data_IF_364618533181
#
_entry.id   IF_364618533181
#
_cell.length_a   1.000
_cell.length_b   1.000
_cell.length_c   1.000
_cell.angle_alpha   90.00
_cell.angle_beta   90.00
_cell.angle_gamma   90.00
#
_symmetry.space_group_name_H-M   'P 1'
#
loop_
_entity.id
_entity.type
_entity.pdbx_description
1 polymer ?
#
# COMPACT_ATOMS: atom_id res chain seq x y z
N UNK A 1 -22.98 -26.56 18.04
CA UNK A 1 -22.48 -25.95 18.31
C UNK A 1 -22.91 -24.78 18.17
N UNK A 2 -23.32 -23.62 19.75
CA UNK A 2 -23.89 -22.93 19.61
C UNK A 2 -23.44 -21.61 18.49
N UNK A 3 -24.40 -20.74 17.93
CA UNK A 3 -23.74 -19.84 17.12
C UNK A 3 -22.76 -18.39 17.90
N UNK A 4 -23.50 -18.32 18.89
CA UNK A 4 -22.89 -16.86 19.79
C UNK A 4 -21.48 -17.50 20.17
N UNK A 5 -21.02 -18.79 20.61
CA UNK A 5 -19.69 -19.49 21.07
C UNK A 5 -19.00 -19.75 19.93
N UNK A 6 -19.31 -20.10 18.74
CA UNK A 6 -18.85 -20.27 17.59
C UNK A 6 -17.74 -19.28 16.87
N UNK A 7 -18.94 -17.74 17.39
CA UNK A 7 -18.16 -16.97 16.85
C UNK A 7 -17.05 -16.01 17.68
N UNK A 8 -17.64 -16.44 19.42
CA UNK A 8 -16.41 -16.04 20.11
C UNK A 8 -14.85 -17.11 20.06
N UNK A 9 -15.58 -18.03 19.98
CA UNK A 9 -14.00 -18.75 19.36
C UNK A 9 -13.28 -18.44 18.15
N UNK A 10 -13.89 -18.38 17.00
CA UNK A 10 -13.10 -17.90 15.71
C UNK A 10 -12.41 -16.05 16.80
N UNK A 11 -13.33 -15.54 17.20
CA UNK A 11 -12.73 -14.16 17.46
C UNK A 11 -11.25 -14.31 18.19
N UNK A 12 -11.62 -15.27 19.53
CA UNK A 12 -10.31 -15.80 20.01
C UNK A 12 -9.05 -16.00 19.23
N UNK A 13 -8.99 -16.80 18.54
CA UNK A 13 -8.32 -17.60 17.40
C UNK A 13 -7.71 -16.31 16.96
N UNK A 14 -8.78 -15.63 15.97
CA UNK A 14 -7.87 -14.45 15.33
C UNK A 14 -7.10 -13.22 15.79
N UNK A 15 -7.45 -13.00 17.54
CA UNK A 15 -6.90 -12.15 18.12
C UNK A 15 -5.63 -12.84 19.06
N UNK A 16 -5.99 -14.25 19.36
CA UNK A 16 -5.15 -14.82 19.94
C UNK A 16 -3.40 -15.65 19.20
N UNK A 17 -3.95 -15.78 17.87
CA UNK A 17 -3.08 -16.72 17.51
C UNK A 17 -2.89 -16.26 16.00
N UNK A 18 -3.66 -16.39 14.98
CA UNK A 18 -3.77 -15.35 13.43
C UNK A 18 -2.90 -14.55 13.57
N UNK A 19 -2.93 -13.42 14.03
CA UNK A 19 -3.04 -11.69 14.41
C UNK A 19 -0.88 -11.80 14.65
N UNK A 20 -0.97 -12.68 15.79
CA UNK A 20 0.00 -12.47 16.24
C UNK A 20 1.17 -13.52 15.92
N UNK A 21 0.69 -14.47 15.26
CA UNK A 21 1.65 -15.23 14.45
C UNK A 21 2.24 -14.17 12.90
N UNK A 22 0.98 -13.72 12.70
CA UNK A 22 1.14 -12.93 11.47
C UNK A 22 2.17 -11.72 11.87
N UNK A 23 2.31 -11.16 12.90
CA UNK A 23 3.00 -10.05 13.22
C UNK A 23 4.71 -10.41 13.38
N UNK A 24 4.62 -11.67 14.15
CA UNK A 24 6.09 -12.57 14.03
C UNK A 24 6.63 -12.81 12.69
N UNK A 25 5.66 -13.34 11.70
CA UNK A 25 6.66 -13.80 10.73
C UNK A 25 6.67 -12.81 9.09
N UNK A 26 5.64 -11.70 9.51
CA UNK A 26 5.91 -10.85 8.44
C UNK A 26 5.88 -9.42 9.25
N UNK A 27 6.82 -9.12 9.78
CA UNK A 27 6.83 -8.14 10.73
C UNK A 27 7.00 -6.23 10.13
N UNK A 28 6.14 -5.25 10.88
CA UNK A 28 6.11 -4.05 9.72
C UNK A 28 7.79 -3.90 9.55
N UNK A 29 7.62 -3.13 8.36
CA UNK A 29 8.93 -2.83 7.91
C UNK A 29 9.47 -4.02 7.05
N UNK A 30 9.00 -4.90 6.72
CA UNK A 30 9.33 -5.98 5.97
C UNK A 30 9.21 -6.02 4.57
N UNK A 31 10.10 -6.03 3.68
CA UNK A 31 9.79 -6.14 2.26
C UNK A 31 9.24 -7.41 1.62
N UNK A 32 8.27 -7.17 0.99
CA UNK A 32 7.64 -8.41 0.39
C UNK A 32 7.60 -8.47 -1.42
N UNK A 33 8.20 -9.11 -1.69
CA UNK A 33 8.70 -8.68 -3.03
C UNK A 33 7.61 -9.53 -3.99
N UNK A 34 7.65 -8.95 -5.70
CA UNK A 34 6.86 -9.70 -6.79
C UNK A 34 5.20 -10.09 -5.99
N UNK A 35 4.73 -9.22 -5.25
CA UNK A 35 3.35 -9.40 -5.27
C UNK A 35 2.54 -8.94 -6.17
N UNK A 36 1.40 -10.12 -6.47
CA UNK A 36 1.25 -9.73 -8.02
C UNK A 36 -0.37 -9.57 -7.34
N UNK A 37 -0.99 -8.08 -8.53
CA UNK A 37 -2.29 -7.43 -8.09
C UNK A 37 -3.25 -8.80 -8.54
N UNK A 38 -4.57 -8.99 -7.71
CA UNK A 38 -5.50 -9.70 -8.82
C UNK A 38 -7.03 -9.12 -8.55
N UNK A 39 -7.22 -8.26 -7.24
CA UNK A 39 -8.18 -7.72 -7.64
C UNK A 39 -8.39 -5.90 -7.04
N UNK A 40 -9.59 -5.74 -7.44
CA UNK A 40 -10.00 -4.24 -7.02
C UNK A 40 -11.10 -4.35 -5.92
N UNK A 41 -10.88 -3.36 -4.96
CA UNK A 41 -11.59 -3.23 -3.44
C UNK A 41 -12.37 -4.32 -2.68
N UNK A 42 -12.70 -5.59 -3.30
CA UNK A 42 -13.04 -6.62 -2.76
C UNK A 42 -12.03 -7.52 -2.87
N UNK A 43 -12.03 -9.28 -2.32
CA UNK A 43 -10.70 -10.38 -2.51
C UNK A 43 -11.17 -11.17 -3.49
N UNK A 44 -12.24 -10.97 -3.65
CA UNK A 44 -12.85 -11.42 -4.70
C UNK A 44 -12.63 -11.28 -6.49
N UNK A 45 -11.90 -12.14 -7.19
CA UNK A 45 -11.45 -11.81 -8.45
C UNK A 45 -12.56 -12.10 -9.11
N UNK A 46 -13.34 -10.59 -9.88
CA UNK A 46 -14.37 -10.50 -10.50
C UNK A 46 -13.95 -10.72 -11.88
N UNK A 47 -15.23 -11.22 -13.14
CA UNK A 47 -14.89 -11.69 -14.01
C UNK A 47 -14.60 -10.50 -15.30
N UNK A 48 -15.56 -9.32 -14.45
CA UNK A 48 -15.25 -8.06 -15.22
C UNK A 48 -13.54 -7.21 -14.89
N UNK A 49 -12.85 -7.47 -13.94
CA UNK A 49 -11.87 -7.31 -13.72
C UNK A 49 -10.68 -8.02 -14.40
N UNK A 50 -11.45 -9.10 -15.16
CA UNK A 50 -10.36 -9.86 -15.69
C UNK A 50 -10.42 -9.57 -17.35
N UNK A 51 -11.86 -9.03 -18.00
CA UNK A 51 -12.39 -9.21 -18.78
C UNK A 51 -11.91 -7.56 -19.74
N UNK A 52 -11.92 -6.52 -18.59
CA UNK A 52 -11.87 -5.34 -19.19
C UNK A 52 -10.78 -4.45 -19.37
N UNK A 53 -10.33 -4.36 -20.05
CA UNK A 53 -8.60 -3.69 -20.21
C UNK A 53 -8.89 -2.64 -18.95
N UNK A 54 -9.98 -1.68 -18.96
CA UNK A 54 -9.60 -0.72 -17.96
C UNK A 54 -8.92 -1.10 -16.42
N UNK A 55 -9.05 -1.99 -16.11
CA UNK A 55 -8.44 -2.37 -14.67
C UNK A 55 -7.21 -2.57 -14.91
N UNK A 56 -6.45 -2.49 -15.86
CA UNK A 56 -4.74 -2.86 -15.96
C UNK A 56 -4.19 -1.43 -16.62
N UNK A 57 -5.10 -0.44 -16.78
CA UNK A 57 -4.43 0.94 -17.49
C UNK A 57 -3.52 1.42 -16.39
N UNK A 58 -2.22 1.65 -16.51
CA UNK A 58 -1.03 2.32 -15.85
C UNK A 58 -1.56 3.82 -15.30
N UNK A 59 -2.80 4.81 -15.58
CA UNK A 59 -3.40 6.06 -15.58
C UNK A 59 -4.29 5.95 -14.45
N UNK A 60 -4.39 4.75 -13.92
CA UNK A 60 -5.19 4.14 -12.79
C UNK A 60 -4.53 3.89 -11.02
N UNK A 61 -3.46 4.08 -11.50
CA UNK A 61 -2.45 3.43 -10.40
C UNK A 61 -2.22 4.81 -9.23
N UNK A 62 -2.76 4.68 -8.13
CA UNK A 62 -2.64 5.25 -6.85
C UNK A 62 -4.06 6.19 -6.94
N UNK A 63 -4.69 5.83 -7.28
CA UNK A 63 -5.94 6.37 -7.48
C UNK A 63 -7.29 5.83 -6.33
N UNK A 64 -8.31 6.67 -5.94
CA UNK A 64 -8.91 5.95 -4.81
C UNK A 64 -9.15 4.52 -5.29
N UNK A 65 -9.29 3.64 -3.67
CA UNK A 65 -9.65 2.20 -3.82
C UNK A 65 -9.01 1.58 -2.80
N UNK A 66 -9.15 0.58 -2.76
CA UNK A 66 -7.80 -0.67 -2.84
C UNK A 66 -7.65 -1.74 -3.40
N UNK A 67 -6.52 -2.12 -3.33
CA UNK A 67 -6.01 -3.15 -4.43
C UNK A 67 -5.00 -4.84 -3.54
N UNK A 68 -5.67 -5.76 -3.88
CA UNK A 68 -5.50 -6.95 -2.93
C UNK A 68 -4.60 -7.84 -4.45
N UNK A 69 -3.41 -8.14 -4.15
CA UNK A 69 -2.34 -9.37 -4.36
C UNK A 69 -1.86 -10.44 -3.23
N UNK A 70 -1.09 -11.31 -4.00
CA UNK A 70 -0.36 -12.33 -3.07
C UNK A 70 0.99 -12.68 -4.10
N UNK A 71 2.15 -13.42 -3.09
CA UNK A 71 2.86 -13.59 -3.86
C UNK A 71 2.34 -14.72 -5.21
N UNK A 72 3.74 -15.16 -6.08
CA UNK A 72 3.65 -16.28 -6.72
C UNK A 72 4.28 -17.25 -5.71
N UNK A 73 3.35 -18.42 -4.76
CA UNK A 73 3.69 -19.25 -4.13
C UNK A 73 2.44 -20.51 -3.88
N UNK A 74 3.36 -21.60 -2.85
CA UNK A 74 1.86 -22.60 -2.35
C UNK A 74 1.44 -21.77 -1.36
N UNK A 75 1.56 -21.15 -0.52
CA UNK A 75 0.98 -20.83 0.72
C UNK A 75 0.88 -19.19 1.07
N UNK A 76 0.72 -17.96 -0.41
CA UNK A 76 0.95 -17.24 -0.10
C UNK A 76 -0.24 -15.95 0.66
N UNK A 77 0.42 -15.23 1.72
CA UNK A 77 -0.87 -14.30 2.51
C UNK A 77 -1.04 -13.43 1.41
N UNK A 78 -2.34 -13.08 1.84
CA UNK A 78 -2.98 -12.14 1.28
C UNK A 78 -2.96 -10.60 1.77
N UNK A 79 -2.47 -9.51 0.52
CA UNK A 79 -1.89 -7.91 0.41
C UNK A 79 -3.35 -6.98 0.32
N UNK A 80 -3.15 -6.20 1.03
CA UNK A 80 -4.18 -5.02 0.64
C UNK A 80 -3.42 -3.84 0.69
N UNK A 81 -3.49 -3.12 -0.06
CA UNK A 81 -2.56 -1.83 -0.56
C UNK A 81 -3.92 -0.67 -0.92
N UNK A 82 -3.32 0.45 0.02
CA UNK A 82 -4.92 1.62 -0.50
C UNK A 82 -4.99 2.11 -1.34
N UNK A 83 -4.84 1.89 -2.11
CA UNK A 83 -5.10 2.91 -3.29
C UNK A 83 -5.26 1.80 -4.61
N UNK A 84 -5.36 1.89 -5.61
CA UNK A 84 -5.62 1.36 -7.16
C UNK A 84 -3.81 1.21 -7.50
N UNK A 85 -3.57 0.14 -8.03
CA UNK A 85 -2.67 -1.14 -8.52
C UNK A 85 -3.27 -1.37 -9.74
N UNK A 86 -2.64 -0.75 -11.28
CA UNK A 86 -2.56 -2.04 -11.86
C UNK A 86 -3.00 -3.50 -11.85
N UNK A 87 -3.83 -3.59 -12.68
CA UNK A 87 -4.32 -5.29 -12.43
C UNK A 87 -3.16 -6.35 -12.76
N UNK A 88 -2.76 -7.54 -12.85
CA UNK A 88 -1.73 -8.60 -13.92
C UNK A 88 -0.37 -7.52 -13.85
N UNK A 89 -0.54 -7.12 -12.23
CA UNK A 89 0.98 -6.31 -12.56
C UNK A 89 1.94 -7.02 -11.10
N UNK A 90 3.05 -6.80 -11.02
CA UNK A 90 3.85 -7.40 -9.74
C UNK A 90 4.54 -5.85 -9.38
N UNK A 91 4.65 -5.86 -8.03
CA UNK A 91 5.30 -5.05 -7.50
C UNK A 91 5.79 -5.39 -6.21
N UNK A 92 6.78 -4.82 -5.23
CA UNK A 92 7.36 -5.18 -4.44
C UNK A 92 6.40 -4.00 -3.19
N UNK A 93 6.38 -4.80 -1.97
CA UNK A 93 5.73 -3.85 -0.83
C UNK A 93 5.99 -3.74 0.18
N UNK A 94 6.25 -2.77 1.39
CA UNK A 94 6.84 -2.54 2.49
C UNK A 94 5.13 -3.22 3.11
N UNK A 95 5.43 -3.92 4.37
CA UNK A 95 4.14 -4.26 5.56
C UNK A 95 4.36 -2.96 6.12
N UNK A 96 3.37 -2.53 5.98
CA UNK A 96 2.42 -1.42 7.06
C UNK A 96 1.76 -1.66 8.58
N UNK A 97 1.16 -2.98 8.14
CA UNK A 97 0.46 -3.83 9.29
C UNK A 97 -0.56 -5.07 9.19
N UNK A 98 -0.65 -5.50 9.86
CA UNK A 98 -1.71 -5.92 10.11
C UNK A 98 -3.32 -6.70 10.02
N UNK A 99 -4.07 -6.99 9.13
CA UNK A 99 -5.20 -7.54 9.32
C UNK A 99 -5.36 -8.93 10.48
N UNK A 100 -6.49 -9.71 10.29
CA UNK A 100 -6.29 -11.19 11.00
C UNK A 100 -6.17 -11.93 10.31
N UNK A 101 -5.95 -11.90 8.83
CA UNK A 101 -5.60 -12.78 8.02
C UNK A 101 -4.77 -12.69 7.19
N UNK A 102 -4.32 -11.16 6.94
CA UNK A 102 -3.76 -10.14 5.56
C UNK A 102 -2.77 -9.33 6.55
N UNK A 103 -1.80 -9.16 5.28
CA UNK A 103 -1.15 -7.61 5.39
C UNK A 103 -1.55 -6.35 5.18
N UNK A 104 -1.27 -5.37 5.79
CA UNK A 104 -1.64 -4.10 4.53
C UNK A 104 0.01 -3.51 4.41
N UNK A 105 0.26 -2.68 3.20
CA UNK A 105 0.96 -2.42 2.66
C UNK A 105 1.22 -1.51 1.87
N UNK A 106 2.26 -0.50 1.63
CA UNK A 106 2.51 0.33 0.50
C UNK A 106 3.52 -0.11 -0.78
N UNK A 107 3.50 -0.17 -2.02
CA UNK A 107 4.61 -0.10 -2.75
C UNK A 107 6.08 0.69 -2.48
N UNK A 108 6.84 -0.34 -3.07
CA UNK A 108 8.61 0.70 -2.50
C UNK A 108 8.89 0.75 -4.03
N UNK A 109 9.44 2.20 -4.08
CA UNK A 109 9.90 2.64 -5.30
C UNK A 109 9.18 3.75 -5.68
N UNK A 110 7.99 4.54 -5.05
CA UNK A 110 7.19 5.17 -5.57
C UNK A 110 8.11 6.48 -6.01
N UNK A 111 8.25 7.34 -7.12
CA UNK A 111 8.58 8.64 -7.33
C UNK A 111 7.78 9.27 -6.51
N UNK A 112 8.57 10.12 -5.85
CA UNK A 112 8.25 11.13 -5.31
C UNK A 112 7.91 12.58 -5.98
N UNK A 113 7.59 12.90 -7.58
CA UNK A 113 8.34 14.05 -8.30
C UNK A 113 6.26 13.25 -9.11
N UNK A 114 6.07 11.92 -8.46
CA UNK A 114 5.12 11.76 -9.71
C UNK A 114 3.71 11.08 -8.83
N UNK A 115 3.78 10.37 -7.27
CA UNK A 115 2.81 9.76 -6.20
C UNK A 115 2.01 10.24 -6.28
N UNK A 116 0.49 10.14 -6.03
CA UNK A 116 -0.80 10.27 -5.64
C UNK A 116 -0.65 10.69 -4.24
N UNK A 117 -1.41 11.40 -3.75
CA UNK A 117 -2.14 11.77 -2.56
C UNK A 117 -2.13 10.28 -1.89
N UNK A 118 -2.52 9.11 -2.14
CA UNK A 118 -3.84 7.91 -1.62
C UNK A 118 -2.29 7.20 -1.38
N UNK A 119 -1.05 7.43 -2.57
CA UNK A 119 0.32 6.32 -2.24
C UNK A 119 0.75 7.02 -1.21
N UNK A 120 0.59 8.53 -1.00
CA UNK A 120 1.41 9.03 0.25
C UNK A 120 0.90 8.83 1.48
N UNK A 121 -0.60 8.82 1.33
CA UNK A 121 -1.16 8.63 2.93
C UNK A 121 -1.56 7.13 3.36
N UNK A 122 -0.77 6.49 2.18
CA UNK A 122 -0.53 5.08 2.63
C UNK A 122 0.78 4.45 3.24
N UNK A 123 2.09 5.71 3.79
CA UNK A 123 3.50 5.49 4.01
C UNK A 123 2.79 5.81 5.77
N UNK A 124 3.50 4.60 6.53
CA UNK A 124 3.37 5.24 7.64
C UNK A 124 3.62 6.48 8.18
N UNK A 125 2.91 7.22 8.88
CA UNK A 125 3.39 8.34 9.81
C UNK A 125 3.21 9.93 8.78
N UNK A 126 2.59 9.21 7.44
CA UNK A 126 1.78 10.26 6.91
C UNK A 126 0.29 10.45 6.32
N UNK A 127 -0.36 11.57 7.24
CA UNK A 127 -2.08 11.46 7.56
C UNK A 127 -2.40 11.99 6.48
N UNK A 128 -3.67 12.10 5.49
CA UNK A 128 -4.30 12.70 4.61
C UNK A 128 -4.05 14.22 4.63
N UNK A 129 -3.90 15.05 5.39
CA UNK A 129 -3.42 16.42 5.33
C UNK A 129 -1.65 16.47 5.01
N UNK A 130 -0.84 15.33 5.66
CA UNK A 130 0.40 15.36 5.08
C UNK A 130 0.57 15.12 3.94
N UNK A 131 -0.57 14.24 3.44
CA UNK A 131 -0.23 13.89 2.07
C UNK A 131 -0.64 14.79 1.20
N UNK A 132 -1.79 15.32 1.51
CA UNK A 132 -1.98 16.76 0.63
C UNK A 132 -0.62 17.82 0.36
N UNK A 133 -0.02 18.17 1.89
CA UNK A 133 0.91 19.24 1.62
C UNK A 133 2.14 18.64 0.83
N UNK A 134 2.50 17.20 0.94
CA UNK A 134 3.65 16.79 -0.07
C UNK A 134 3.17 17.24 -1.74
N UNK A 135 1.70 16.92 -1.95
CA UNK A 135 1.31 16.81 -3.23
C UNK A 135 0.99 18.65 -3.76
N UNK A 136 1.06 19.46 -2.95
CA UNK A 136 1.00 20.75 -2.64
C UNK A 136 2.63 21.65 -2.99
N UNK A 137 3.41 20.73 -2.56
CA UNK A 137 4.65 21.35 -2.13
C UNK A 137 5.21 20.91 -3.55
N UNK A 138 5.29 19.72 -4.19
CA UNK A 138 5.26 19.27 -5.35
C UNK A 138 4.81 20.51 -6.55
N UNK A 139 3.33 20.26 -6.92
CA UNK A 139 2.55 21.69 -7.51
C UNK A 139 3.49 22.74 -6.96
N UNK A 140 3.97 23.22 -6.51
CA UNK A 140 4.58 24.55 -6.26
C UNK A 140 6.02 24.54 -6.73
N UNK A 141 6.78 23.77 -6.73
CA UNK A 141 8.25 23.19 -6.93
C UNK A 141 8.17 22.93 -8.84
N UNK A 142 7.06 22.28 -9.07
CA UNK A 142 6.77 22.08 -10.48
C UNK A 142 6.38 23.52 -11.45
N UNK A 143 5.74 24.10 -11.05
CA UNK A 143 5.44 25.62 -10.81
C UNK A 143 6.61 26.53 -11.48
N UNK A 144 7.66 26.29 -10.83
CA UNK A 144 8.89 26.96 -10.91
C UNK A 144 9.90 26.08 -11.91
N UNK A 145 9.70 24.77 -12.59
CA UNK A 145 10.19 24.19 -12.95
C UNK A 145 11.19 23.18 -12.45
N UNK A 146 10.76 22.93 -11.24
CA UNK A 146 11.75 22.34 -10.01
C UNK A 146 11.31 21.23 -9.80
N UNK A 147 12.25 19.90 -9.95
CA UNK A 147 11.71 18.60 -9.22
C UNK A 147 12.44 18.06 -8.29
N UNK A 148 11.77 17.36 -7.36
CA UNK A 148 12.86 16.83 -6.15
C UNK A 148 13.84 16.26 -6.13
N UNK A 149 15.22 16.50 -6.07
CA UNK A 149 16.26 15.63 -5.94
C UNK A 149 16.24 14.54 -5.16
N UNK A 150 15.62 14.65 -4.05
CA UNK A 150 15.79 13.80 -2.86
C UNK A 150 14.49 13.86 -1.66
N UNK A 151 14.35 12.82 -1.48
CA UNK A 151 13.19 12.77 -0.71
C UNK A 151 12.58 13.41 0.44
N UNK A 152 14.10 13.52 0.86
CA UNK A 152 14.20 14.69 2.57
C UNK A 152 14.02 16.05 1.90
N UNK A 153 14.40 16.49 0.37
CA UNK A 153 14.09 17.92 0.21
C UNK A 153 12.03 17.86 -0.03
N UNK A 154 11.80 16.45 -0.58
CA UNK A 154 10.31 17.28 -0.57
C UNK A 154 9.66 17.05 0.72
N UNK A 155 10.17 16.69 1.83
CA UNK A 155 9.22 16.49 2.67
C UNK A 155 9.36 18.07 3.81
N UNK A 156 10.64 18.22 3.31
CA UNK A 156 11.64 19.71 4.14
C UNK A 156 10.39 20.85 3.30
N UNK A 157 10.36 20.70 2.08
CA UNK A 157 9.45 21.75 1.38
C UNK A 157 7.64 21.39 1.94
N UNK A 158 7.06 20.41 2.30
CA UNK A 158 6.32 19.89 2.81
C UNK A 158 6.09 20.48 4.28
N UNK A 159 7.11 20.79 5.15
CA UNK A 159 7.14 21.27 6.09
C UNK A 159 7.00 19.71 7.06
N UNK A 160 7.22 18.69 6.78
CA UNK A 160 6.74 17.60 7.34
C UNK A 160 7.64 16.55 7.96
N UNK A 161 8.12 16.26 8.97
CA UNK A 161 8.37 15.23 10.11
C UNK A 161 8.74 14.46 8.90
N UNK A 162 10.16 13.36 8.78
CA UNK A 162 10.37 12.22 7.72
C UNK A 162 10.24 11.36 8.46
N UNK A 163 9.25 10.35 7.96
CA UNK A 163 9.20 8.95 8.74
C UNK A 163 10.41 8.10 8.01
N UNK A 164 10.52 7.53 9.13
CA UNK A 164 11.39 6.02 9.04
C UNK A 164 11.31 5.45 7.46
N UNK A 165 9.95 5.29 6.98
CA UNK A 165 9.76 4.19 6.43
C UNK A 165 9.66 5.17 5.14
N UNK A 166 10.09 6.39 4.80
CA UNK A 166 9.52 6.82 3.29
C UNK A 166 11.19 6.84 2.98
N UNK A 167 12.70 6.03 3.16
CA UNK A 167 13.44 6.58 1.93
C UNK A 167 13.51 5.02 1.38
N UNK A 168 12.49 3.84 2.33
CA UNK A 168 12.10 2.40 1.87
C UNK A 168 11.15 2.29 0.98
N UNK A 169 10.04 3.70 1.13
CA UNK A 169 9.30 3.28 -0.18
C UNK A 169 9.15 4.55 -1.34
N UNK A 170 9.76 5.55 -0.86
CA UNK A 170 10.35 6.31 -2.08
C UNK A 170 11.64 6.66 -2.53
N UNK A 171 11.45 7.05 -3.98
CA UNK A 171 12.48 7.31 -4.82
C UNK A 171 12.51 8.56 -5.63
N UNK A 172 13.68 9.03 -6.13
CA UNK A 172 13.71 10.44 -7.04
C UNK A 172 13.85 9.60 -8.17
N UNK A 173 14.42 8.73 -8.82
CA UNK A 173 14.52 8.19 -9.99
C UNK A 173 13.50 7.59 -10.38
N UNK A 174 12.75 7.54 -11.48
CA UNK A 174 11.77 7.11 -12.45
C UNK A 174 12.10 7.12 -13.89
#
# INVERSE_FOLDING_TARGET
IPEQTFREFKREVRENIDRPLLEEMLPVGTILREVWWETHDDRIRRPEQVLDPSYREASLHGAAGITFGRQIGAYPILVGVPYKIPLETGSDILVTGHGMRSITGVEVGLDVNSATQQQFEAIPGIGSKGAWRMVSARAKAASKGEAFDSVESAFAAASLDFPAAANSVLSCDA
#
